data_IF_059637658414
#
_entry.id   IF_059637658414
#
_cell.length_a   1.000
_cell.length_b   1.000
_cell.length_c   1.000
_cell.angle_alpha   90.00
_cell.angle_beta   90.00
_cell.angle_gamma   90.00
#
_symmetry.space_group_name_H-M   'P 1'
#
loop_
_entity.id
_entity.type
_entity.pdbx_description
1 polymer ?
#
# COMPACT_ATOMS: atom_id res chain seq x y z
N UNK A 1 -17.36 -21.76 -28.27
CA UNK A 1 -17.49 -20.56 -27.62
C UNK A 1 -16.93 -20.11 -27.99
N UNK A 2 -16.33 -19.20 -29.51
CA UNK A 2 -14.98 -18.70 -30.20
C UNK A 2 -15.17 -17.03 -29.59
N UNK A 3 -14.27 -16.49 -28.69
CA UNK A 3 -13.93 -15.22 -28.44
C UNK A 3 -13.46 -14.64 -29.63
N UNK A 4 -14.06 -13.70 -30.25
CA UNK A 4 -13.67 -12.91 -31.00
C UNK A 4 -12.71 -12.13 -30.53
N UNK A 5 -11.33 -11.85 -31.10
CA UNK A 5 -10.62 -10.73 -30.68
C UNK A 5 -11.41 -9.27 -30.51
N UNK A 6 -11.47 -8.83 -29.46
CA UNK A 6 -11.83 -7.26 -29.39
C UNK A 6 -10.42 -6.84 -30.52
N UNK A 7 -11.91 -5.78 -31.43
CA UNK A 7 -10.76 -5.02 -32.09
C UNK A 7 -10.61 -3.36 -31.29
N UNK A 8 -9.69 -3.67 -30.33
CA UNK A 8 -9.25 -2.33 -29.48
C UNK A 8 -8.02 -1.97 -30.08
N UNK A 9 -7.52 -0.64 -29.10
CA UNK A 9 -6.40 -0.05 -28.80
C UNK A 9 -5.73 -0.88 -27.78
N UNK A 10 -4.59 -1.24 -28.60
CA UNK A 10 -2.74 -1.96 -27.76
C UNK A 10 -2.61 -0.86 -27.09
N UNK A 11 -2.56 -0.80 -25.96
CA UNK A 11 -1.67 0.17 -25.16
C UNK A 11 -0.10 -0.46 -25.35
N UNK A 12 0.81 0.06 -25.32
CA UNK A 12 2.40 -0.24 -24.87
C UNK A 12 3.37 0.32 -24.39
N UNK A 13 3.86 -0.26 -23.14
CA UNK A 13 4.59 0.82 -22.08
C UNK A 13 6.07 -0.30 -22.27
N UNK A 14 6.98 0.94 -21.83
CA UNK A 14 9.07 0.25 -22.29
C UNK A 14 8.86 -0.47 -21.13
N UNK A 15 8.30 -1.51 -20.77
CA UNK A 15 8.10 -2.69 -19.40
C UNK A 15 7.90 -2.58 -18.00
N UNK A 16 7.30 -2.95 -17.58
CA UNK A 16 7.19 -3.18 -15.52
C UNK A 16 8.02 -4.24 -15.44
N UNK A 17 8.60 -4.85 -14.75
CA UNK A 17 9.17 -5.85 -14.06
C UNK A 17 8.48 -7.30 -13.67
N UNK A 18 7.11 -6.76 -13.41
CA UNK A 18 5.89 -7.08 -12.59
C UNK A 18 4.50 -6.66 -13.13
N UNK A 19 3.62 -7.41 -13.47
CA UNK A 19 2.05 -7.13 -14.25
C UNK A 19 1.82 -5.79 -13.43
N UNK A 20 1.39 -4.82 -13.51
CA UNK A 20 1.39 -3.62 -12.86
C UNK A 20 -0.07 -4.20 -12.67
N UNK A 21 -0.41 -2.95 -11.20
CA UNK A 21 -1.88 -2.52 -10.88
C UNK A 21 -2.32 -1.08 -12.63
N UNK A 22 -3.52 -1.65 -12.84
CA UNK A 22 -3.91 -0.79 -14.03
C UNK A 22 -5.64 -0.35 -13.53
N UNK A 23 -5.22 1.02 -13.72
CA UNK A 23 -7.12 2.00 -13.86
C UNK A 23 -6.78 3.13 -14.93
N UNK A 24 -8.19 2.78 -15.77
CA UNK A 24 -8.35 4.02 -16.69
C UNK A 24 -9.87 4.73 -17.12
N UNK A 25 -9.67 5.61 -17.10
CA UNK A 25 -11.22 6.20 -17.42
C UNK A 25 -11.28 6.72 -18.91
N UNK A 26 -12.85 7.23 -19.31
CA UNK A 26 -12.89 7.84 -20.42
C UNK A 26 -12.95 9.13 -19.79
N UNK A 27 -12.33 9.85 -20.55
CA UNK A 27 -11.50 11.26 -20.60
C UNK A 27 -12.77 12.45 -21.05
N UNK A 28 -13.23 12.15 -22.25
CA UNK A 28 -14.04 12.97 -23.01
C UNK A 28 -15.27 12.10 -23.22
N UNK A 29 -16.33 13.40 -23.30
CA UNK A 29 -17.95 12.90 -24.18
C UNK A 29 -18.04 13.35 -25.33
N UNK A 30 -17.75 12.58 -26.27
CA UNK A 30 -18.09 13.10 -27.73
C UNK A 30 -18.96 11.83 -28.46
N UNK A 31 -19.89 12.15 -29.15
CA UNK A 31 -21.45 11.86 -29.76
C UNK A 31 -22.23 11.52 -28.17
N UNK A 32 -23.62 11.29 -28.44
CA UNK A 32 -24.73 11.43 -27.99
C UNK A 32 -24.83 9.85 -27.06
N UNK A 33 -24.44 8.31 -27.90
CA UNK A 33 -24.15 7.39 -27.30
C UNK A 33 -23.63 6.87 -26.49
N UNK A 34 -24.41 6.33 -25.41
CA UNK A 34 -23.81 5.61 -24.11
C UNK A 34 -22.60 4.77 -24.76
N UNK A 35 -21.52 4.71 -23.90
CA UNK A 35 -20.23 3.92 -23.90
C UNK A 35 -19.68 3.43 -22.80
N UNK A 36 -19.12 2.80 -22.45
CA UNK A 36 -18.07 2.01 -21.77
C UNK A 36 -16.95 2.03 -21.99
N UNK A 37 -16.16 1.97 -20.64
CA UNK A 37 -14.35 0.94 -21.00
C UNK A 37 -14.14 0.06 -20.69
N UNK A 38 -13.67 -1.29 -22.02
CA UNK A 38 -13.58 -2.18 -21.50
C UNK A 38 -11.81 -2.38 -21.75
N UNK A 39 -11.70 -2.97 -20.77
CA UNK A 39 -10.29 -3.73 -20.66
C UNK A 39 -9.69 -5.15 -20.19
N UNK A 40 -8.72 -5.82 -20.93
CA UNK A 40 -8.17 -6.89 -20.89
C UNK A 40 -6.79 -7.44 -21.17
N UNK A 41 -6.12 -8.35 -20.89
CA UNK A 41 -5.27 -9.30 -21.26
C UNK A 41 -3.53 -7.68 -20.56
N UNK A 42 -4.11 -7.83 -19.52
CA UNK A 42 -2.78 -7.08 -18.70
C UNK A 42 -1.89 -7.74 -18.67
N UNK A 43 -0.82 -7.41 -18.90
CA UNK A 43 0.92 -8.05 -19.31
C UNK A 43 1.81 -7.17 -18.92
N UNK A 44 3.08 -7.39 -18.45
CA UNK A 44 4.33 -6.36 -17.90
C UNK A 44 4.51 -5.38 -19.18
N UNK A 45 4.50 -6.11 -20.26
CA UNK A 45 4.72 -4.68 -21.52
C UNK A 45 3.19 -4.05 -22.33
N UNK A 46 1.95 -4.28 -21.93
CA UNK A 46 0.65 -3.41 -22.39
C UNK A 46 -0.71 -4.23 -21.97
N UNK A 47 -1.52 -3.45 -22.43
CA UNK A 47 -2.88 -4.10 -22.47
C UNK A 47 -3.81 -3.70 -23.49
N UNK A 48 -4.94 -4.39 -23.35
CA UNK A 48 -5.93 -3.64 -24.76
C UNK A 48 -7.27 -3.21 -24.03
N UNK A 49 -7.12 -2.41 -24.33
CA UNK A 49 -8.14 -1.54 -24.34
C UNK A 49 -9.43 -1.25 -25.54
N UNK A 50 -10.77 -0.59 -24.88
CA UNK A 50 -11.89 -0.14 -25.71
C UNK A 50 -12.75 0.68 -25.18
N UNK A 51 -13.53 1.76 -26.17
CA UNK A 51 -14.45 2.17 -25.95
C UNK A 51 -15.61 1.18 -26.72
N UNK A 52 -16.63 0.47 -25.80
CA UNK A 52 -17.79 -0.17 -26.47
C UNK A 52 -18.86 0.56 -26.26
N UNK A 53 -19.36 1.10 -26.75
CA UNK A 53 -21.06 1.01 -27.21
C UNK A 53 -22.27 0.30 -26.33
N UNK A 54 -22.63 1.15 -25.92
CA UNK A 54 -24.31 0.14 -25.00
C UNK A 54 -24.97 -0.19 -26.28
N UNK A 55 -25.41 -1.12 -26.27
CA UNK A 55 -26.82 -1.74 -27.24
C UNK A 55 -28.34 -1.15 -26.61
N UNK A 56 -28.86 -0.81 -25.29
CA UNK A 56 -29.72 -1.02 -25.14
C UNK A 56 -30.83 0.05 -25.61
N UNK A 57 -30.57 1.29 -26.37
CA UNK A 57 -31.34 1.92 -26.86
C UNK A 57 -31.56 1.57 -28.82
N UNK A 58 -30.25 0.95 -29.30
CA UNK A 58 -30.59 0.20 -30.52
C UNK A 58 -29.36 -0.65 -30.32
N UNK A 59 -29.22 -1.40 -31.68
CA UNK A 59 -28.52 -2.68 -31.58
C UNK A 59 -27.53 -1.91 -32.57
N UNK A 60 -27.21 -0.58 -32.70
CA UNK A 60 -25.99 -0.12 -33.80
C UNK A 60 -24.93 -0.13 -32.48
N UNK A 61 -23.38 0.28 -32.88
CA UNK A 61 -22.27 -0.08 -32.17
C UNK A 61 -21.13 0.71 -32.45
N UNK A 62 -21.52 1.77 -33.81
CA UNK A 62 -21.07 2.53 -33.99
C UNK A 62 -20.63 3.77 -32.99
N UNK A 63 -19.58 4.02 -32.13
CA UNK A 63 -18.98 5.18 -31.37
C UNK A 63 -17.86 5.74 -32.60
N UNK A 64 -17.93 7.59 -31.87
CA UNK A 64 -17.00 8.15 -32.06
C UNK A 64 -15.69 8.11 -31.19
N UNK A 65 -15.12 9.15 -31.51
CA UNK A 65 -13.55 8.73 -30.58
C UNK A 65 -14.03 9.00 -29.21
N UNK A 66 -13.06 8.75 -28.40
CA UNK A 66 -12.91 9.09 -26.79
C UNK A 66 -11.37 9.22 -26.67
N UNK A 67 -11.12 10.08 -26.04
CA UNK A 67 -9.57 9.93 -25.13
C UNK A 67 -9.96 9.23 -23.69
N UNK A 68 -9.33 8.08 -23.70
CA UNK A 68 -8.73 7.43 -22.42
C UNK A 68 -7.49 7.93 -21.64
N UNK A 69 -7.87 8.28 -20.02
CA UNK A 69 -6.57 8.62 -19.52
C UNK A 69 -6.76 7.12 -18.32
N UNK A 70 -5.14 6.80 -18.25
CA UNK A 70 -5.05 5.67 -17.99
C UNK A 70 -3.71 5.59 -16.53
N UNK A 71 -3.74 4.81 -15.52
CA UNK A 71 -2.86 5.24 -14.48
C UNK A 71 -2.01 3.68 -14.48
N UNK A 72 -0.85 3.41 -14.54
CA UNK A 72 -0.31 2.00 -14.31
C UNK A 72 0.93 1.87 -13.26
N UNK A 73 0.44 1.10 -12.30
CA UNK A 73 1.69 0.84 -11.42
C UNK A 73 2.33 -0.26 -11.30
N UNK A 74 3.64 -0.20 -10.99
CA UNK A 74 4.24 -1.68 -10.77
C UNK A 74 4.25 -1.99 -9.32
N UNK A 75 4.15 -2.62 -8.48
CA UNK A 75 4.54 -2.67 -7.26
C UNK A 75 2.83 -3.32 -6.12
N UNK A 76 3.30 -4.37 -5.12
CA UNK A 76 2.53 -5.04 -4.55
C UNK A 76 1.80 -4.26 -3.20
N UNK A 77 2.28 -2.80 -2.83
CA UNK A 77 2.11 -2.25 -1.75
C UNK A 77 1.94 -0.35 -2.26
N UNK A 78 1.85 -0.31 -3.23
CA UNK A 78 1.64 1.34 -3.38
C UNK A 78 0.77 1.94 -3.16
N UNK A 79 -0.83 1.46 -2.81
CA UNK A 79 -1.83 1.98 -2.86
C UNK A 79 -2.39 1.02 -1.41
N UNK A 80 -2.50 1.63 -0.12
CA UNK A 80 -2.86 0.73 0.59
C UNK A 80 -3.90 1.21 1.54
N UNK A 81 -5.39 1.05 1.55
CA UNK A 81 -6.33 2.01 2.24
C UNK A 81 -6.34 1.54 3.76
N UNK A 82 -5.90 2.33 4.72
CA UNK A 82 -5.94 2.38 6.32
C UNK A 82 -7.52 3.00 6.73
N UNK A 83 -7.60 2.18 7.52
CA UNK A 83 -9.19 2.68 8.49
C UNK A 83 -9.07 4.05 9.17
N UNK A 84 -9.31 5.09 8.76
CA UNK A 84 -9.32 6.33 9.78
C UNK A 84 -10.15 6.39 10.70
N UNK A 85 -10.02 6.93 11.89
CA UNK A 85 -11.10 7.08 13.10
C UNK A 85 -10.94 8.79 12.74
N UNK A 86 -11.89 9.39 12.07
CA UNK A 86 -12.09 11.15 11.90
C UNK A 86 -12.19 11.69 13.43
N UNK A 87 -12.34 10.73 14.58
CA UNK A 87 -12.31 11.65 15.61
C UNK A 87 -10.88 12.33 16.49
N UNK A 88 -10.26 11.19 16.30
CA UNK A 88 -8.70 11.02 16.82
C UNK A 88 -7.82 11.03 15.59
N UNK A 89 -7.87 10.76 14.95
CA UNK A 89 -6.99 10.77 13.53
C UNK A 89 -6.21 9.13 13.45
N UNK A 90 -6.02 8.61 14.72
CA UNK A 90 -6.02 7.16 14.60
C UNK A 90 -6.33 6.25 13.33
N UNK A 91 -4.98 5.41 13.04
CA UNK A 91 -5.38 4.37 12.17
C UNK A 91 -4.95 3.25 12.40
N UNK A 92 -5.61 2.18 11.67
CA UNK A 92 -5.11 0.63 11.65
C UNK A 92 -4.60 0.38 10.21
N UNK A 93 -2.90 0.41 10.25
CA UNK A 93 -2.13 0.35 8.97
C UNK A 93 -1.59 -1.36 9.17
N UNK A 94 -2.56 -2.04 8.18
CA UNK A 94 -2.13 -3.47 8.27
C UNK A 94 -1.15 -3.48 6.65
N UNK A 95 -0.08 -4.39 6.67
CA UNK A 95 0.99 -4.87 5.73
C UNK A 95 -0.09 -6.00 4.95
N UNK A 96 0.86 -6.67 4.37
CA UNK A 96 0.37 -7.83 3.44
C UNK A 96 0.80 -9.28 3.88
N UNK A 97 1.19 -10.25 3.05
CA UNK A 97 1.24 -11.57 3.46
C UNK A 97 3.21 -11.28 3.08
N UNK A 98 3.85 -10.73 2.71
CA UNK A 98 5.13 -10.14 2.19
C UNK A 98 5.75 -9.17 2.64
N UNK A 99 7.18 -9.28 2.64
CA UNK A 99 8.01 -8.49 3.61
C UNK A 99 7.87 -7.10 3.21
N UNK A 100 6.97 -6.21 4.45
CA UNK A 100 6.53 -4.87 4.45
C UNK A 100 7.45 -4.19 5.03
N UNK A 101 7.33 -2.76 4.59
CA UNK A 101 7.76 -1.12 5.09
C UNK A 101 6.69 -0.53 5.16
N UNK A 102 6.37 -0.87 6.71
CA UNK A 102 5.10 -0.25 7.54
C UNK A 102 5.61 1.09 8.26
N UNK A 103 5.34 2.45 7.28
CA UNK A 103 5.67 3.70 8.11
C UNK A 103 4.41 4.31 8.70
N UNK A 104 4.01 4.69 9.63
CA UNK A 104 3.03 5.24 10.08
C UNK A 104 3.12 7.04 9.87
N UNK A 105 1.48 7.10 10.21
CA UNK A 105 1.16 8.15 10.08
C UNK A 105 1.55 9.02 11.54
N UNK A 106 0.93 10.59 11.64
CA UNK A 106 0.93 11.06 12.37
C UNK A 106 -0.20 10.20 13.19
N UNK A 107 -0.36 10.64 14.93
CA UNK A 107 -1.27 10.36 15.82
C UNK A 107 -1.22 8.84 16.38
N UNK A 108 -1.87 8.30 17.15
CA UNK A 108 -1.58 7.01 17.97
C UNK A 108 -2.16 6.15 17.12
N UNK A 109 -1.18 5.24 15.82
CA UNK A 109 -1.83 4.07 15.32
C UNK A 109 -1.58 3.13 15.87
N UNK A 110 -2.07 1.78 14.88
CA UNK A 110 -2.15 0.71 15.63
C UNK A 110 -1.52 -0.37 14.01
N UNK A 111 -0.17 -0.38 14.10
CA UNK A 111 0.49 -1.17 12.83
C UNK A 111 0.53 -2.62 13.14
N UNK A 112 0.26 -3.63 11.68
CA UNK A 112 0.13 -5.03 11.55
C UNK A 112 0.57 -5.27 10.30
N UNK A 113 2.37 -6.39 10.39
CA UNK A 113 3.03 -6.63 9.58
C UNK A 113 2.04 -7.48 8.67
N UNK A 114 1.56 -9.18 9.88
CA UNK A 114 1.17 -9.88 9.28
C UNK A 114 1.83 -11.25 9.36
N UNK A 115 2.05 -11.29 7.86
CA UNK A 115 3.51 -12.39 7.37
C UNK A 115 4.41 -11.68 6.45
N UNK A 116 5.64 -12.54 6.36
CA UNK A 116 6.63 -11.59 6.06
C UNK A 116 7.45 -11.08 6.69
N UNK A 117 9.29 -10.39 6.13
CA UNK A 117 9.78 -10.08 7.11
C UNK A 117 9.76 -8.53 7.12
N UNK A 118 8.90 -7.98 7.81
CA UNK A 118 8.09 -6.49 8.21
C UNK A 118 9.63 -5.96 8.94
N UNK A 119 8.96 -4.78 8.78
CA UNK A 119 9.77 -3.08 8.88
C UNK A 119 9.02 -2.01 9.49
N UNK A 120 8.77 -2.19 11.01
CA UNK A 120 7.94 -1.43 11.40
C UNK A 120 8.69 0.24 11.72
N UNK A 121 8.87 1.23 11.00
CA UNK A 121 9.53 2.18 11.05
C UNK A 121 8.87 3.13 11.87
N UNK A 122 9.59 3.86 13.03
CA UNK A 122 9.69 4.71 13.92
C UNK A 122 10.53 5.75 13.74
N UNK A 123 9.35 6.85 13.90
CA UNK A 123 9.92 8.24 14.16
C UNK A 123 9.78 9.23 14.97
N UNK A 124 10.60 10.36 15.78
CA UNK A 124 10.11 11.16 16.41
C UNK A 124 9.04 11.96 16.07
N UNK A 125 8.09 12.56 17.21
CA UNK A 125 7.42 13.82 17.17
C UNK A 125 5.61 13.28 15.71
N UNK A 126 5.91 11.99 15.94
CA UNK A 126 4.43 11.19 15.33
C UNK A 126 3.57 10.97 16.07
N UNK A 127 3.78 10.53 16.94
CA UNK A 127 2.56 9.78 18.31
C UNK A 127 3.41 8.89 18.95
N UNK A 128 2.95 8.06 19.59
CA UNK A 128 2.72 6.45 20.03
C UNK A 128 1.70 5.73 19.48
N UNK A 129 2.97 4.64 18.68
CA UNK A 129 2.03 3.61 17.49
C UNK A 129 1.97 2.34 18.53
N UNK A 130 1.16 1.55 18.60
CA UNK A 130 1.04 0.07 19.01
C UNK A 130 1.70 -0.81 17.74
N UNK A 131 2.11 -1.45 17.42
CA UNK A 131 3.40 -2.51 17.18
C UNK A 131 2.48 -3.81 17.62
N UNK A 132 1.41 -4.48 16.50
CA UNK A 132 0.59 -5.38 17.03
C UNK A 132 0.83 -7.02 16.91
N UNK A 133 1.72 -7.12 16.12
CA UNK A 133 2.23 -8.99 15.74
C UNK A 133 3.73 -8.92 15.70
N UNK A 134 4.28 -8.42 15.75
CA UNK A 134 5.76 -8.16 15.87
C UNK A 134 6.60 -9.48 16.07
N UNK A 135 6.83 -10.38 14.91
CA UNK A 135 7.42 -11.57 15.21
C UNK A 135 9.33 -11.43 15.77
N UNK A 136 9.42 -12.06 16.50
CA UNK A 136 11.45 -12.10 16.77
C UNK A 136 11.97 -12.60 16.09
N UNK A 137 13.04 -12.54 15.39
CA UNK A 137 14.09 -13.08 14.22
C UNK A 137 12.93 -12.80 12.82
N UNK A 138 12.00 -12.42 12.72
CA UNK A 138 11.79 -12.08 11.19
C UNK A 138 11.27 -10.91 11.30
N UNK A 139 11.00 -9.93 11.87
CA UNK A 139 10.53 -8.80 11.81
C UNK A 139 11.56 -7.43 12.23
N UNK A 140 11.83 -6.58 12.01
CA UNK A 140 12.56 -5.10 12.48
C UNK A 140 12.06 -4.22 13.04
N UNK A 141 12.02 -3.07 13.95
CA UNK A 141 11.83 -2.19 13.80
C UNK A 141 12.68 -0.96 13.19
N UNK A 142 12.67 -0.54 11.97
CA UNK A 142 13.36 1.03 11.72
C UNK A 142 13.20 1.76 12.00
N UNK A 143 14.42 2.52 12.25
CA UNK A 143 14.74 3.90 12.77
C UNK A 143 15.11 4.67 12.16
N UNK A 144 14.42 5.77 11.91
CA UNK A 144 15.05 7.34 11.25
C UNK A 144 14.80 8.20 11.78
N UNK A 145 15.21 9.77 11.08
CA UNK A 145 15.27 10.85 12.06
C UNK A 145 16.21 10.84 12.55
N UNK A 146 17.50 10.28 12.64
CA UNK A 146 18.44 10.02 13.64
C UNK A 146 17.99 9.54 15.04
N UNK A 147 16.98 8.74 14.91
CA UNK A 147 16.90 7.61 16.07
C UNK A 147 17.45 6.28 15.52
N UNK A 148 18.58 5.64 16.83
CA UNK A 148 19.82 4.54 16.72
C UNK A 148 19.29 3.95 18.40
N UNK A 149 19.06 2.55 17.98
CA UNK A 149 18.84 1.58 19.20
C UNK A 149 19.94 2.04 20.37
N UNK A 150 20.85 2.56 20.50
CA UNK A 150 21.68 2.91 21.48
C UNK A 150 21.24 4.34 22.17
N UNK A 151 20.41 5.09 21.43
CA UNK A 151 19.71 6.17 22.22
C UNK A 151 18.18 5.97 22.77
N UNK A 152 17.91 5.14 22.30
CA UNK A 152 16.33 4.05 22.87
C UNK A 152 16.40 4.01 24.29
N UNK A 153 15.39 4.10 25.31
CA UNK A 153 15.09 3.45 26.34
C UNK A 153 13.64 2.19 26.13
N UNK A 154 14.30 1.00 26.48
CA UNK A 154 13.20 0.04 26.08
C UNK A 154 12.65 -0.11 28.29
N UNK A 155 11.11 -0.74 28.06
CA UNK A 155 10.75 -0.63 29.65
C UNK A 155 9.97 -2.18 28.97
N UNK A 156 9.50 -2.66 30.24
CA UNK A 156 8.29 -3.64 30.00
C UNK A 156 7.11 -3.41 30.43
N UNK A 157 6.19 -3.07 30.01
CA UNK A 157 4.56 -2.90 30.23
C UNK A 157 3.86 -4.05 30.43
N UNK A 158 3.83 -5.19 31.61
CA UNK A 158 3.29 -6.30 31.49
C UNK A 158 4.47 -7.03 30.23
N UNK A 159 3.52 -7.62 29.58
CA UNK A 159 4.14 -8.46 28.48
C UNK A 159 4.16 -7.93 27.27
N UNK A 160 4.20 -6.58 27.08
CA UNK A 160 4.03 -5.58 25.91
C UNK A 160 5.92 -4.83 26.26
N UNK A 161 6.27 -4.26 25.47
CA UNK A 161 7.41 -3.41 25.54
C UNK A 161 7.19 -1.93 25.18
N UNK A 162 7.17 -1.12 26.29
CA UNK A 162 7.65 0.38 25.39
C UNK A 162 9.02 0.72 25.08
N UNK A 163 8.85 1.49 24.07
CA UNK A 163 10.25 1.83 23.05
C UNK A 163 9.87 3.61 23.74
N UNK A 164 10.88 4.52 24.23
CA UNK A 164 11.27 5.64 24.38
C UNK A 164 12.12 6.30 23.85
N UNK A 165 12.05 7.64 23.48
CA UNK A 165 13.44 8.31 23.18
C UNK A 165 13.09 9.98 23.43
N UNK A 166 14.01 10.43 24.35
CA UNK A 166 13.86 11.40 24.63
C UNK A 166 12.97 12.04 25.26
N UNK A 167 11.83 11.37 26.51
CA UNK A 167 10.84 11.35 27.60
C UNK A 167 9.46 10.81 26.21
N UNK A 168 9.93 11.01 25.19
CA UNK A 168 8.71 10.52 24.48
C UNK A 168 8.51 8.93 24.27
N UNK A 169 7.68 8.52 24.61
CA UNK A 169 6.90 7.41 23.67
C UNK A 169 6.90 6.81 22.41
N UNK A 170 7.78 6.72 21.41
CA UNK A 170 7.59 5.96 20.41
C UNK A 170 6.66 5.34 19.55
N UNK A 171 6.64 3.67 20.53
CA UNK A 171 5.43 2.72 20.42
C UNK A 171 5.19 1.80 21.38
N UNK A 172 4.62 0.97 20.95
CA UNK A 172 4.63 -0.08 22.20
C UNK A 172 4.45 -1.08 21.49
N UNK A 173 5.63 -2.58 21.64
CA UNK A 173 5.57 -2.93 21.09
C UNK A 173 4.62 -4.53 21.79
N UNK A 174 3.46 -5.06 21.30
CA UNK A 174 2.78 -6.05 21.84
C UNK A 174 3.18 -7.24 21.83
N UNK A 175 3.27 -8.27 23.28
CA UNK A 175 3.33 -9.42 23.55
C UNK A 175 5.10 -9.83 23.04
N UNK A 176 5.76 -8.60 23.81
CA UNK A 176 7.14 -8.63 23.25
C UNK A 176 7.88 -8.19 24.73
N UNK A 177 8.23 -8.53 25.48
CA UNK A 177 9.04 -8.80 26.63
C UNK A 177 10.70 -7.66 26.22
N UNK A 178 11.30 -6.98 27.09
CA UNK A 178 12.13 -5.98 26.70
C UNK A 178 13.66 -7.06 26.25
N UNK A 179 13.55 -8.10 27.26
CA UNK A 179 14.63 -9.32 27.05
C UNK A 179 14.43 -10.16 25.92
N UNK A 180 13.87 -10.17 25.28
CA UNK A 180 13.89 -10.58 23.74
C UNK A 180 13.85 -9.60 22.82
N UNK A 181 14.51 -8.33 22.76
CA UNK A 181 14.82 -7.20 21.90
C UNK A 181 16.85 -7.07 22.36
N UNK A 182 17.44 -7.34 21.29
CA UNK A 182 18.56 -6.95 21.46
C UNK A 182 18.80 -5.23 19.87
N UNK A 183 19.83 -5.35 19.85
CA UNK A 183 20.45 -4.45 18.94
C UNK A 183 20.25 -5.11 17.55
N UNK A 184 19.68 -6.56 17.52
CA UNK A 184 19.27 -6.95 15.74
C UNK A 184 18.36 -6.93 15.35
N UNK A 185 17.23 -6.74 16.38
CA UNK A 185 15.94 -6.39 15.79
C UNK A 185 15.85 -4.81 15.16
N UNK A 186 16.50 -3.77 15.37
CA UNK A 186 16.61 -2.76 15.28
C UNK A 186 17.31 -2.50 14.26
N UNK A 187 17.21 -1.56 12.68
CA UNK A 187 17.78 -1.08 11.78
C UNK A 187 17.95 -0.17 11.39
N UNK A 188 18.65 0.62 11.38
CA UNK A 188 18.57 2.63 10.81
C UNK A 188 18.68 2.52 9.14
N UNK A 189 16.73 3.16 9.22
CA UNK A 189 16.85 3.03 7.76
C UNK A 189 17.03 4.81 7.38
N UNK A 190 16.57 4.90 6.07
CA UNK A 190 15.96 6.22 5.15
C UNK A 190 15.28 6.15 4.57
N UNK A 191 14.09 7.14 4.67
CA UNK A 191 12.87 6.86 4.11
C UNK A 191 12.84 8.17 2.99
#
# INVERSE_FOLDING_TARGET
>A
MTVLPMVGLTLIWDEFNNIPHFFASIATYEGPDPSTLRQQNLTTNGIQVKVQEDTTLDGETNHTTEVVNYLAMEGDNGLQGTAYDPLTGNTVIMGTEDDDYLLGLAENDTRIGKAGSDIFVLESDQGTDTIADFESGVDLIGLTGNLSFGSLTLTDLGDDTSVMFNNQQLAIIKEVETTDLTSNHFAEVTI
#
